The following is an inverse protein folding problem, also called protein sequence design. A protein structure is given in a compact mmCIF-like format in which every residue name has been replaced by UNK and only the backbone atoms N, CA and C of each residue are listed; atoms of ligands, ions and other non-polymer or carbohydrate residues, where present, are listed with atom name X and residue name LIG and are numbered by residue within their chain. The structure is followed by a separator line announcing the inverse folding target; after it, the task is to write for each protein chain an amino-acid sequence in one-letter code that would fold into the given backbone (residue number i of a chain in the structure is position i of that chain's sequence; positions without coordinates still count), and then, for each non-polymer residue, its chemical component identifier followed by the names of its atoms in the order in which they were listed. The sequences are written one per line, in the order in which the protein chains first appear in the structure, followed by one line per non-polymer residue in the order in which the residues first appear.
data_IF_439221467792
#
_entry.id   IF_439221467792
#
_cell.length_a   1.000
_cell.length_b   1.000
_cell.length_c   1.000
_cell.angle_alpha   90.00
_cell.angle_beta   90.00
_cell.angle_gamma   90.00
#
_symmetry.space_group_name_H-M   'P 1'
#
loop_
_entity.id
_entity.type
_entity.pdbx_description
1 polymer ?
#
# COMPACT_ATOMS: atom_id res chain seq x y z
N UNK A 1 -12.00 -64.18 48.38
CA UNK A 1 -11.03 -63.49 49.01
C UNK A 1 -10.89 -61.61 48.71
N UNK A 2 -11.05 -60.96 49.57
CA UNK A 2 -11.44 -59.62 49.55
C UNK A 2 -10.39 -58.96 49.11
N UNK A 3 -11.27 -58.53 47.67
CA UNK A 3 -10.24 -57.65 46.44
C UNK A 3 -10.42 -56.13 46.84
N UNK A 4 -9.13 -55.80 46.32
CA UNK A 4 -8.76 -54.10 46.95
C UNK A 4 -8.89 -53.23 45.87
N UNK A 5 -10.38 -52.15 45.86
CA UNK A 5 -10.70 -51.79 45.35
C UNK A 5 -10.76 -50.45 45.24
N UNK A 6 -9.98 -49.58 44.55
CA UNK A 6 -10.18 -48.44 44.46
C UNK A 6 -11.18 -47.26 43.89
N UNK A 7 -11.92 -46.63 45.06
CA UNK A 7 -12.85 -45.89 44.52
C UNK A 7 -12.88 -44.35 44.31
N UNK A 8 -12.83 -43.58 43.43
CA UNK A 8 -12.66 -42.29 42.79
C UNK A 8 -14.07 -41.72 42.66
N UNK A 9 -14.24 -40.66 43.06
CA UNK A 9 -15.46 -39.46 43.11
C UNK A 9 -14.88 -38.52 42.15
N UNK A 10 -15.22 -38.14 40.84
CA UNK A 10 -15.12 -37.84 39.95
C UNK A 10 -16.40 -36.60 39.63
N UNK A 11 -15.83 -35.65 39.31
CA UNK A 11 -16.90 -34.28 39.03
C UNK A 11 -17.30 -34.15 37.74
N UNK A 12 -18.01 -34.60 36.91
CA UNK A 12 -17.78 -34.20 35.42
C UNK A 12 -18.75 -33.02 34.74
N UNK A 13 -19.36 -32.19 35.74
CA UNK A 13 -20.37 -31.53 35.42
C UNK A 13 -19.37 -29.91 36.23
N UNK A 14 -18.64 -30.17 36.69
CA UNK A 14 -17.48 -28.86 37.44
C UNK A 14 -16.75 -28.04 36.42
N UNK A 15 -16.89 -27.02 35.88
CA UNK A 15 -15.81 -26.54 35.05
C UNK A 15 -14.92 -25.63 35.91
N UNK A 16 -13.47 -25.98 35.99
CA UNK A 16 -12.12 -25.68 36.83
C UNK A 16 -11.67 -24.52 36.17
N UNK A 17 -11.49 -23.53 36.75
CA UNK A 17 -10.95 -22.64 36.82
C UNK A 17 -9.32 -22.35 37.53
N UNK A 18 -8.52 -22.10 36.81
CA UNK A 18 -6.91 -22.32 36.50
C UNK A 18 -6.58 -21.04 36.43
N UNK A 19 -5.69 -19.92 37.44
CA UNK A 19 -5.04 -18.52 36.96
C UNK A 19 -3.64 -19.33 36.58
N UNK A 20 -3.07 -18.78 35.70
CA UNK A 20 -2.10 -18.73 34.97
C UNK A 20 -0.68 -17.38 35.29
N UNK A 21 0.24 -18.11 34.98
CA UNK A 21 1.18 -16.05 35.07
C UNK A 21 2.03 -16.92 34.66
N UNK A 22 2.61 -16.51 33.05
CA UNK A 22 4.01 -16.51 32.67
C UNK A 22 4.84 -15.48 32.90
N UNK A 23 5.81 -15.45 33.56
CA UNK A 23 6.89 -14.70 34.50
C UNK A 23 7.48 -13.95 33.06
N UNK A 24 8.80 -12.73 33.20
CA UNK A 24 8.90 -12.64 32.10
C UNK A 24 9.87 -13.02 31.55
N UNK A 25 9.88 -13.43 30.09
CA UNK A 25 10.47 -13.88 29.11
C UNK A 25 10.79 -13.23 27.58
N UNK A 26 11.65 -13.35 26.92
CA UNK A 26 12.38 -12.09 26.11
C UNK A 26 11.92 -12.93 24.94
N UNK A 27 11.32 -11.99 23.73
CA UNK A 27 10.53 -12.23 22.59
C UNK A 27 11.27 -11.65 21.42
N UNK A 28 11.23 -11.91 20.61
CA UNK A 28 11.60 -11.49 19.19
C UNK A 28 11.29 -11.31 18.12
N UNK A 29 11.24 -9.56 18.05
CA UNK A 29 10.86 -9.40 16.26
C UNK A 29 11.24 -10.16 15.44
N UNK A 30 10.65 -11.23 14.11
CA UNK A 30 11.16 -11.35 13.08
C UNK A 30 11.77 -10.58 12.40
N UNK A 31 11.47 -9.25 12.16
CA UNK A 31 12.32 -8.44 11.51
C UNK A 31 13.62 -7.48 12.04
N UNK A 32 13.08 -7.34 13.36
CA UNK A 32 14.31 -6.90 14.54
C UNK A 32 14.87 -8.11 15.08
N UNK A 33 15.93 -9.68 15.06
CA UNK A 33 16.22 -10.16 15.65
C UNK A 33 17.01 -10.06 16.64
N UNK A 34 17.41 -8.88 16.78
CA UNK A 34 18.97 -8.47 17.76
C UNK A 34 18.10 -8.01 19.44
N UNK A 35 17.04 -7.36 18.99
CA UNK A 35 16.31 -6.51 20.65
C UNK A 35 15.31 -7.59 20.92
N UNK A 36 15.67 -8.83 21.97
CA UNK A 36 14.82 -9.24 22.80
C UNK A 36 14.01 -8.09 23.71
N UNK A 37 12.58 -8.25 23.68
CA UNK A 37 11.77 -7.46 24.83
C UNK A 37 10.74 -8.63 25.52
N UNK A 38 11.79 -8.10 26.99
CA UNK A 38 10.71 -9.05 27.73
C UNK A 38 9.11 -8.47 28.13
N UNK A 39 8.73 -10.16 27.44
CA UNK A 39 7.00 -9.93 28.23
C UNK A 39 6.57 -10.74 29.37
N UNK A 40 5.53 -10.53 29.65
CA UNK A 40 4.61 -11.11 30.64
C UNK A 40 3.41 -11.67 30.51
N UNK A 41 3.34 -12.79 30.68
CA UNK A 41 1.45 -13.31 30.30
C UNK A 41 0.66 -13.51 31.44
N UNK A 42 -0.23 -13.04 31.24
CA UNK A 42 -1.44 -13.50 32.54
C UNK A 42 -2.78 -14.02 32.22
N UNK A 43 -3.25 -15.00 32.47
CA UNK A 43 -5.01 -15.48 32.37
C UNK A 43 -5.31 -16.37 33.17
N UNK A 44 -5.97 -17.42 32.38
CA UNK A 44 -7.00 -18.07 32.89
C UNK A 44 -7.32 -18.86 32.14
N UNK A 45 -7.32 -20.35 32.80
CA UNK A 45 -7.77 -21.51 31.98
C UNK A 45 -8.57 -22.38 32.83
N UNK A 46 -9.87 -22.93 31.79
CA UNK A 46 -10.96 -23.46 32.33
C UNK A 46 -11.06 -25.09 31.61
N UNK A 47 -11.35 -25.84 32.23
CA UNK A 47 -10.64 -26.98 32.22
C UNK A 47 -12.45 -28.26 33.03
N UNK A 48 -12.60 -28.90 32.05
CA UNK A 48 -13.43 -30.16 32.86
C UNK A 48 -13.01 -31.60 32.05
N UNK A 49 -13.55 -32.45 33.10
CA UNK A 49 -13.50 -33.86 32.89
C UNK A 49 -14.40 -34.07 32.20
N UNK A 50 -14.34 -34.87 30.61
CA UNK A 50 -15.42 -35.65 30.01
C UNK A 50 -15.43 -37.08 30.07
N UNK A 51 -14.00 -37.19 29.88
CA UNK A 51 -13.98 -38.85 29.63
C UNK A 51 -13.39 -39.48 31.10
N UNK A 52 -13.56 -39.46 31.96
CA UNK A 52 -13.12 -40.03 33.36
C UNK A 52 -12.56 -41.28 32.85
N UNK A 53 -12.65 -42.36 32.37
CA UNK A 53 -11.65 -43.38 31.52
C UNK A 53 -9.86 -43.13 30.96
N UNK A 54 -10.44 -41.91 30.23
CA UNK A 54 -9.21 -41.41 29.72
C UNK A 54 -8.31 -41.00 30.74
N UNK A 55 -9.00 -39.99 31.42
CA UNK A 55 -8.26 -39.52 32.64
C UNK A 55 -7.69 -40.16 33.56
N UNK A 56 -8.04 -41.28 34.03
CA UNK A 56 -7.93 -42.63 35.12
C UNK A 56 -6.42 -43.03 34.41
N UNK A 57 -6.83 -43.07 33.29
CA UNK A 57 -5.68 -43.90 32.50
C UNK A 57 -3.97 -43.19 32.93
N UNK A 58 -4.60 -41.84 32.15
CA UNK A 58 -3.32 -41.11 32.25
C UNK A 58 -2.57 -40.50 33.60
N UNK A 59 -3.32 -40.28 34.59
CA UNK A 59 -3.25 -39.62 35.90
C UNK A 59 -3.34 -40.86 36.55
N UNK A 60 -1.86 -41.97 37.39
CA UNK A 60 -2.08 -42.63 37.92
C UNK A 60 -2.28 -42.20 39.86
N UNK A 61 -3.84 -42.21 39.74
CA UNK A 61 -4.50 -42.02 41.15
C UNK A 61 -3.96 -42.68 42.49
N UNK A 62 -2.70 -42.98 42.64
CA UNK A 62 -2.85 -43.44 44.21
C UNK A 62 -2.60 -42.54 45.15
N UNK A 63 -2.14 -41.00 44.74
CA UNK A 63 -2.78 -40.44 46.13
C UNK A 63 -2.70 -39.12 45.00
N UNK A 64 -4.24 -38.77 44.74
CA UNK A 64 -4.80 -37.41 44.05
C UNK A 64 -5.30 -36.05 44.94
N UNK A 65 -4.15 -35.20 45.04
CA UNK A 65 -4.58 -34.29 45.46
C UNK A 65 -4.77 -32.95 44.26
N UNK A 66 -6.15 -32.32 44.43
CA UNK A 66 -6.94 -31.55 43.30
C UNK A 66 -5.83 -29.97 43.13
N UNK A 67 -5.22 -29.74 43.98
CA UNK A 67 -4.46 -28.38 44.34
C UNK A 67 -2.97 -28.57 43.51
N UNK A 68 -2.79 -30.27 43.88
CA UNK A 68 -1.22 -30.63 42.69
C UNK A 68 -1.55 -30.62 41.37
N UNK A 69 -3.02 -31.32 41.25
CA UNK A 69 -2.78 -31.50 39.80
C UNK A 69 -3.35 -29.93 39.19
N UNK A 70 -3.83 -29.15 40.03
CA UNK A 70 -4.09 -27.67 39.66
C UNK A 70 -2.98 -27.05 39.40
N UNK A 71 -1.64 -27.28 39.88
CA UNK A 71 -0.34 -27.27 40.00
C UNK A 71 -0.15 -27.61 38.68
N UNK A 72 0.17 -28.96 37.97
CA UNK A 72 0.60 -29.47 36.96
C UNK A 72 -0.02 -28.85 36.01
N UNK A 73 -1.05 -28.49 36.11
CA UNK A 73 -2.03 -28.02 34.50
C UNK A 73 -1.43 -26.68 34.56
N UNK A 74 -1.30 -25.97 35.61
CA UNK A 74 -0.92 -24.05 35.33
C UNK A 74 0.26 -24.39 35.31
N UNK A 75 1.10 -25.29 35.66
CA UNK A 75 2.83 -25.50 34.96
C UNK A 75 3.10 -25.78 33.60
N UNK A 76 1.83 -26.77 33.09
CA UNK A 76 2.33 -27.51 31.66
C UNK A 76 1.87 -26.27 30.79
N UNK A 77 0.38 -25.36 31.55
CA UNK A 77 -0.02 -24.37 30.71
C UNK A 77 0.86 -23.24 30.31
N UNK A 78 1.37 -22.35 31.15
CA UNK A 78 2.77 -21.77 31.39
C UNK A 78 3.97 -22.49 30.47
N UNK A 79 4.61 -23.14 30.30
CA UNK A 79 4.98 -23.65 28.93
C UNK A 79 4.51 -23.73 28.11
N UNK A 80 3.03 -24.08 27.31
CA UNK A 80 2.51 -23.91 26.26
C UNK A 80 2.32 -22.36 25.81
N UNK A 81 1.47 -21.91 26.82
CA UNK A 81 1.52 -19.83 26.23
C UNK A 81 2.69 -19.51 25.99
N UNK A 82 4.01 -19.73 27.02
CA UNK A 82 5.22 -19.04 26.53
C UNK A 82 5.72 -19.49 25.14
N UNK A 83 5.80 -20.76 24.80
CA UNK A 83 6.30 -20.95 23.46
C UNK A 83 4.93 -20.34 22.43
N UNK A 84 3.75 -20.55 22.46
CA UNK A 84 2.65 -19.83 21.82
C UNK A 84 3.06 -18.46 21.58
N UNK A 85 3.14 -17.84 22.96
CA UNK A 85 3.27 -16.27 22.53
C UNK A 85 4.98 -16.03 22.06
N UNK A 86 5.37 -16.82 22.51
CA UNK A 86 7.46 -16.66 21.72
C UNK A 86 7.38 -16.50 20.54
N UNK A 87 6.20 -17.59 19.72
CA UNK A 87 6.20 -17.55 18.06
C UNK A 87 5.48 -17.12 17.64
N UNK A 88 4.36 -16.76 18.30
CA UNK A 88 3.61 -15.42 17.93
C UNK A 88 3.58 -14.67 16.73
N UNK A 89 4.96 -13.62 17.36
CA UNK A 89 5.53 -12.29 16.14
C UNK A 89 5.63 -12.89 14.67
N UNK A 90 6.33 -14.53 15.21
CA UNK A 90 6.94 -14.51 13.70
C UNK A 90 5.56 -15.50 12.99
N UNK A 91 4.85 -15.98 13.68
CA UNK A 91 3.56 -16.80 12.92
C UNK A 91 2.77 -15.95 12.65
N UNK A 92 2.52 -14.64 12.79
CA UNK A 92 1.37 -13.91 12.43
C UNK A 92 1.87 -12.30 12.17
N UNK A 93 2.97 -12.44 12.19
CA UNK A 93 3.75 -11.01 11.49
C UNK A 93 3.37 -10.19 12.35
N UNK A 94 3.08 -10.22 13.53
CA UNK A 94 2.44 -9.21 14.37
C UNK A 94 4.15 -7.99 15.22
N UNK A 95 4.26 -7.19 15.01
CA UNK A 95 5.39 -6.08 15.48
C UNK A 95 5.45 -6.62 16.97
N UNK A 96 6.24 -7.11 17.60
CA UNK A 96 6.45 -7.09 19.13
C UNK A 96 6.04 -5.84 20.22
N UNK A 97 5.98 -4.51 19.39
CA UNK A 97 5.66 -3.68 20.18
C UNK A 97 3.73 -3.56 20.24
N UNK A 98 3.03 -4.33 18.94
CA UNK A 98 1.64 -3.85 19.09
C UNK A 98 0.63 -5.22 19.34
N UNK A 99 2.43 -6.49 19.79
CA UNK A 99 1.13 -7.44 21.05
C UNK A 99 0.13 -7.44 21.76
N UNK A 100 0.29 -6.25 22.66
CA UNK A 100 -0.84 -5.86 23.34
C UNK A 100 -2.33 -5.63 22.82
N UNK A 101 -2.01 -5.38 21.75
CA UNK A 101 -3.48 -4.78 20.93
C UNK A 101 -3.66 -5.63 19.98
N UNK A 102 -3.01 -7.08 20.01
CA UNK A 102 -3.71 -8.24 19.24
C UNK A 102 -4.05 -9.45 20.08
N UNK A 103 -4.25 -9.13 21.05
CA UNK A 103 -4.18 -10.25 22.25
C UNK A 103 -5.54 -11.61 21.53
N UNK A 104 -6.41 -10.66 21.45
CA UNK A 104 -7.66 -12.01 20.80
C UNK A 104 -6.95 -13.03 19.56
N UNK A 105 -6.08 -12.64 18.87
CA UNK A 105 -5.55 -13.53 17.71
C UNK A 105 -4.62 -14.35 18.61
N UNK A 106 -3.99 -13.99 19.46
CA UNK A 106 -3.22 -14.56 20.37
C UNK A 106 -3.59 -16.36 21.16
N UNK A 107 -4.79 -15.25 21.84
CA UNK A 107 -5.81 -15.97 22.54
C UNK A 107 -6.56 -17.58 21.80
N UNK A 108 -6.82 -16.99 20.17
CA UNK A 108 -6.88 -17.99 19.14
C UNK A 108 -6.15 -19.13 19.50
N UNK A 109 -4.78 -18.42 18.89
CA UNK A 109 -3.97 -19.48 18.42
C UNK A 109 -3.14 -20.50 19.90
N UNK A 110 -3.39 -19.81 21.01
CA UNK A 110 -3.25 -20.29 22.20
C UNK A 110 -4.49 -21.88 22.64
N UNK A 111 -5.32 -21.16 22.86
CA UNK A 111 -6.30 -22.08 22.85
C UNK A 111 -6.81 -23.28 22.18
N UNK A 112 -6.07 -23.32 20.17
CA UNK A 112 -5.61 -24.57 19.76
C UNK A 112 -5.08 -24.95 20.31
N UNK A 113 -3.97 -25.24 20.21
CA UNK A 113 -2.59 -25.95 21.10
C UNK A 113 -2.64 -26.19 22.34
N UNK A 114 -3.20 -24.95 23.53
CA UNK A 114 -3.33 -26.14 24.40
C UNK A 114 -4.78 -26.82 24.40
N UNK A 115 -5.49 -27.13 24.09
CA UNK A 115 -7.26 -27.54 23.81
C UNK A 115 -6.21 -29.04 23.58
N UNK A 116 -5.65 -29.35 22.55
CA UNK A 116 -4.96 -30.30 22.14
C UNK A 116 -4.27 -31.13 22.90
N UNK A 117 -3.19 -30.33 23.37
CA UNK A 117 -2.13 -30.88 24.09
C UNK A 117 -2.50 -31.30 25.61
N UNK A 118 -3.58 -30.76 26.51
CA UNK A 118 -4.07 -30.91 27.60
C UNK A 118 -5.16 -32.16 27.58
N UNK A 119 -5.95 -32.46 26.26
CA UNK A 119 -6.03 -33.39 26.28
C UNK A 119 -5.59 -34.68 25.97
N UNK A 120 -4.44 -34.69 25.31
CA UNK A 120 -3.51 -36.14 25.01
C UNK A 120 -2.78 -35.86 26.41
N UNK A 121 -2.00 -35.11 26.99
CA UNK A 121 -1.80 -35.20 28.14
C UNK A 121 -1.81 -35.12 29.75
N UNK A 122 -3.09 -34.86 30.24
CA UNK A 122 -4.02 -34.83 30.76
C UNK A 122 -5.05 -35.87 30.66
N UNK A 123 -6.06 -35.48 29.89
CA UNK A 123 -7.22 -36.26 29.51
C UNK A 123 -8.27 -34.95 29.96
N UNK A 124 -7.97 -34.13 30.16
CA UNK A 124 -9.16 -33.13 30.30
C UNK A 124 -9.54 -32.73 28.95
N UNK A 125 -10.73 -31.39 28.84
CA UNK A 125 -11.37 -30.63 28.14
C UNK A 125 -11.06 -29.35 27.99
N UNK A 126 -10.53 -28.49 27.51
CA UNK A 126 -10.36 -27.31 28.16
C UNK A 126 -11.77 -26.33 27.33
N UNK A 127 -12.69 -26.09 27.93
CA UNK A 127 -13.34 -24.97 28.01
C UNK A 127 -13.00 -23.95 27.50
N UNK A 128 -12.74 -23.14 28.02
CA UNK A 128 -11.85 -21.78 27.25
C UNK A 128 -10.77 -21.58 27.90
N UNK A 129 -9.94 -20.43 26.64
CA UNK A 129 -8.65 -20.17 27.23
C UNK A 129 -8.85 -18.30 27.56
N UNK A 130 -8.50 -17.81 28.76
CA UNK A 130 -8.51 -15.91 28.19
C UNK A 130 -7.61 -15.46 28.92
N UNK A 131 -6.48 -14.88 28.30
CA UNK A 131 -5.56 -14.09 28.62
C UNK A 131 -5.82 -12.99 29.05
N UNK A 132 -5.63 -12.69 30.15
CA UNK A 132 -6.07 -11.28 31.05
C UNK A 132 -5.18 -10.24 30.23
N UNK A 133 -3.89 -10.25 30.54
CA UNK A 133 -2.89 -8.91 30.00
C UNK A 133 -2.33 -9.57 29.47
N UNK A 134 -0.89 -9.02 28.64
CA UNK A 134 0.49 -9.46 28.10
C UNK A 134 0.90 -7.95 28.90
N UNK A 135 2.20 -8.17 29.42
CA UNK A 135 1.92 -6.91 29.80
C UNK A 135 3.91 -7.06 29.36
N UNK A 136 4.60 -5.63 28.25
CA UNK A 136 6.06 -5.57 27.95
C UNK A 136 6.64 -4.80 28.82
N UNK A 137 7.80 -4.92 29.20
CA UNK A 137 8.29 -4.41 30.15
C UNK A 137 9.21 -3.15 29.14
N UNK A 138 8.57 -2.11 29.45
CA UNK A 138 8.27 -0.68 29.14
C UNK A 138 10.12 0.22 29.29
N UNK A 139 10.79 -0.82 30.46
CA UNK A 139 11.48 -0.27 30.88
C UNK A 139 12.90 -0.94 30.59
N UNK A 140 13.01 -1.78 29.80
CA UNK A 140 13.75 -2.57 29.52
C UNK A 140 15.23 -1.73 28.41
N UNK A 141 15.75 -1.86 28.56
CA UNK A 141 16.98 -1.77 26.91
C UNK A 141 16.56 -2.14 25.78
N UNK A 142 15.84 -3.54 25.86
CA UNK A 142 15.23 -4.02 24.14
C UNK A 142 14.21 -3.33 23.73
N UNK A 143 13.67 -3.29 24.83
CA UNK A 143 12.05 -2.07 24.11
C UNK A 143 12.62 -0.68 23.77
N UNK A 144 13.32 -0.16 24.28
CA UNK A 144 14.00 1.23 24.14
C UNK A 144 14.67 1.73 22.57
N UNK A 145 15.50 0.15 22.78
CA UNK A 145 15.93 0.13 21.25
C UNK A 145 15.07 -0.44 20.09
N UNK A 146 14.45 -1.15 20.28
CA UNK A 146 13.82 -1.40 19.53
C UNK A 146 12.70 -0.13 19.06
N UNK A 147 12.28 0.49 19.85
CA UNK A 147 11.28 1.80 19.76
C UNK A 147 12.30 2.87 19.28
N UNK A 148 13.54 3.02 19.15
CA UNK A 148 14.44 4.03 18.41
C UNK A 148 14.14 3.78 16.93
N UNK A 149 14.48 2.67 16.53
CA UNK A 149 14.66 1.79 15.68
C UNK A 149 13.73 2.07 14.62
N UNK A 150 12.39 1.55 15.14
CA UNK A 150 11.27 1.58 14.66
C UNK A 150 10.66 3.17 14.51
N UNK A 151 11.07 4.26 15.42
CA UNK A 151 10.93 5.71 15.04
C UNK A 151 11.99 5.65 13.77
N UNK A 152 12.74 6.09 14.31
CA UNK A 152 14.45 6.36 12.68
C UNK A 152 13.42 5.52 11.48
N UNK A 153 13.05 4.44 11.22
CA UNK A 153 12.58 4.00 9.77
C UNK A 153 11.01 4.82 9.84
N UNK A 154 10.53 4.92 11.20
CA UNK A 154 9.33 5.75 10.28
C UNK A 154 9.58 7.09 9.93
N UNK A 155 10.24 8.17 10.74
CA UNK A 155 11.24 8.83 10.13
C UNK A 155 11.36 9.18 9.03
N UNK A 156 12.64 8.29 8.77
CA UNK A 156 13.51 8.32 7.22
C UNK A 156 12.40 7.74 6.22
N UNK A 157 11.47 6.85 6.60
CA UNK A 157 10.18 6.76 5.57
C UNK A 157 9.54 7.92 4.93
N UNK A 158 9.17 8.69 5.88
CA UNK A 158 8.31 9.92 5.46
C UNK A 158 8.77 10.83 5.25
N UNK A 159 10.56 11.12 5.04
CA UNK A 159 11.74 11.96 4.42
C UNK A 159 11.13 11.20 2.82
N UNK A 160 11.82 10.32 2.88
CA UNK A 160 11.55 9.53 1.47
C UNK A 160 10.62 9.87 0.72
N UNK A 161 9.39 9.62 1.19
CA UNK A 161 8.53 9.67 0.15
C UNK A 161 8.07 11.22 0.25
N UNK A 162 8.38 12.27 1.27
CA UNK A 162 8.78 13.76 1.18
C UNK A 162 9.54 13.67 -0.14
N UNK A 163 11.11 13.46 -0.40
CA UNK A 163 11.43 14.12 -1.32
C UNK A 163 11.12 13.26 -2.59
N UNK A 164 10.26 12.59 -2.62
CA UNK A 164 10.56 11.52 -4.05
C UNK A 164 8.99 12.33 -4.36
N UNK A 165 8.09 13.23 -3.51
CA UNK A 165 6.88 13.54 -3.74
C UNK A 165 7.39 15.10 -4.39
N UNK A 166 8.61 15.51 -3.76
CA UNK A 166 8.95 16.90 -4.10
C UNK A 166 9.78 17.35 -5.42
N UNK A 167 10.76 15.43 -5.34
CA UNK A 167 11.36 15.29 -6.71
C UNK A 167 10.32 15.37 -8.29
N UNK A 168 9.14 14.54 -7.60
CA UNK A 168 7.70 14.30 -8.39
C UNK A 168 7.23 15.99 -9.24
N UNK A 169 7.24 16.46 -8.02
CA UNK A 169 6.30 18.00 -8.45
C UNK A 169 7.56 18.73 -9.04
N UNK A 170 8.54 19.17 -8.84
CA UNK A 170 9.58 19.11 -9.66
C UNK A 170 10.01 18.67 -10.99
N UNK A 171 9.56 17.64 -11.39
CA UNK A 171 9.64 17.12 -12.84
C UNK A 171 8.33 17.20 -13.26
N UNK A 172 7.41 17.69 -13.01
CA UNK A 172 5.93 18.13 -13.56
C UNK A 172 5.86 19.50 -13.44
N UNK A 173 6.63 20.27 -12.57
CA UNK A 173 6.98 21.74 -13.03
C UNK A 173 7.87 21.76 -14.35
N UNK A 174 8.85 21.03 -14.26
CA UNK A 174 9.82 21.06 -15.78
C UNK A 174 9.37 20.50 -16.81
N UNK A 175 8.56 19.46 -16.87
CA UNK A 175 7.90 18.95 -18.09
C UNK A 175 6.66 20.42 -18.63
N UNK A 176 6.11 20.77 -17.55
CA UNK A 176 4.72 21.92 -17.91
C UNK A 176 5.42 22.95 -18.42
N UNK A 177 6.87 23.31 -18.38
CA UNK A 177 7.43 24.41 -18.89
C UNK A 177 7.70 23.85 -20.59
N UNK A 178 8.29 22.98 -20.39
CA UNK A 178 8.88 22.41 -21.39
C UNK A 178 7.76 22.01 -22.64
N UNK A 179 6.66 22.10 -22.24
CA UNK A 179 5.47 21.61 -23.11
C UNK A 179 4.64 23.33 -23.32
N UNK A 180 5.52 23.70 -22.61
CA UNK A 180 4.74 25.48 -22.92
C UNK A 180 5.62 26.28 -23.66
N UNK A 181 7.19 26.19 -23.65
CA UNK A 181 7.84 26.08 -24.87
C UNK A 181 7.84 25.64 -26.19
N UNK A 182 8.11 24.46 -26.33
CA UNK A 182 7.15 23.50 -27.27
C UNK A 182 6.06 24.04 -27.75
N UNK A 183 4.15 24.05 -27.36
CA UNK A 183 3.28 24.80 -27.92
C UNK A 183 3.91 26.23 -27.95
N UNK A 184 4.93 27.09 -27.49
CA UNK A 184 4.89 28.60 -28.34
C UNK A 184 5.87 28.22 -29.30
N UNK A 185 7.01 27.35 -29.30
CA UNK A 185 7.73 26.79 -30.70
C UNK A 185 6.49 26.49 -31.69
N UNK A 186 5.73 25.75 -31.57
CA UNK A 186 4.86 24.99 -32.31
C UNK A 186 3.99 26.57 -33.43
N UNK A 187 3.47 26.78 -32.23
CA UNK A 187 2.70 28.14 -32.36
C UNK A 187 3.48 29.22 -33.52
N UNK A 188 4.52 29.71 -33.31
CA UNK A 188 5.36 30.28 -33.56
C UNK A 188 6.47 29.87 -35.11
N UNK A 189 6.33 28.79 -35.76
CA UNK A 189 7.29 28.07 -36.40
C UNK A 189 7.82 28.80 -37.36
N UNK A 190 6.83 29.26 -37.80
CA UNK A 190 7.69 30.31 -38.61
C UNK A 190 8.94 31.08 -38.19
N UNK A 191 9.09 31.95 -37.34
CA UNK A 191 10.17 32.61 -36.56
C UNK A 191 11.22 31.38 -35.86
N UNK A 192 10.55 30.79 -35.27
CA UNK A 192 11.44 29.41 -34.93
C UNK A 192 12.02 28.88 -36.15
N UNK A 193 11.67 28.54 -36.98
CA UNK A 193 12.65 28.11 -38.08
C UNK A 193 13.53 29.02 -38.97
N UNK A 194 13.05 30.35 -38.73
CA UNK A 194 13.79 31.54 -39.55
C UNK A 194 15.44 31.69 -38.23
N UNK A 195 15.02 31.76 -37.06
CA UNK A 195 16.18 31.89 -36.20
C UNK A 195 16.90 30.31 -35.98
N UNK A 196 16.26 29.05 -35.82
CA UNK A 196 17.24 28.01 -36.31
C UNK A 196 17.84 27.86 -37.34
N UNK A 197 17.41 28.50 -38.59
CA UNK A 197 18.15 28.48 -39.49
C UNK A 197 19.63 29.35 -39.52
N UNK A 198 19.41 31.07 -38.76
CA UNK A 198 20.54 31.88 -38.59
C UNK A 198 20.83 31.19 -37.44
N UNK A 199 21.22 30.38 -36.43
CA UNK A 199 22.16 29.66 -35.54
C UNK A 199 22.96 28.70 -36.31
N UNK A 200 22.18 28.09 -36.88
CA UNK A 200 23.03 26.75 -37.64
C UNK A 200 23.52 27.69 -39.01
N UNK A 201 23.03 28.77 -39.53
CA UNK A 201 23.96 29.21 -40.56
C UNK A 201 25.43 30.00 -39.67
N UNK A 202 25.15 30.54 -38.42
CA UNK A 202 25.90 31.56 -37.67
C UNK A 202 27.18 30.18 -36.89
N UNK A 203 27.29 28.99 -36.66
CA UNK A 203 28.02 28.00 -36.16
C UNK A 203 28.46 27.07 -37.34
N UNK A 204 27.95 27.13 -38.60
CA UNK A 204 28.61 27.15 -39.81
C UNK A 204 29.50 27.42 -40.25
N UNK A 205 29.02 28.92 -40.03
CA UNK A 205 30.04 30.00 -40.38
C UNK A 205 31.58 30.29 -39.68
N UNK A 206 31.25 30.08 -37.87
CA UNK A 206 32.00 30.08 -37.27
C UNK A 206 32.97 28.66 -37.19
N UNK A 207 32.42 27.07 -37.71
CA UNK A 207 33.06 26.31 -38.22
C UNK A 207 33.98 27.03 -39.33
N UNK A 208 33.38 27.35 -39.98
CA UNK A 208 34.07 27.14 -41.85
C UNK A 208 35.35 28.57 -41.48
N UNK A 209 35.20 29.57 -40.22
CA UNK A 209 36.15 30.35 -40.05
C UNK A 209 37.15 29.41 -38.74
N UNK A 210 37.14 28.78 -38.13
CA UNK A 210 37.89 27.80 -37.47
C UNK A 210 38.35 26.84 -38.45
N UNK A 211 38.09 26.56 -39.95
CA UNK A 211 38.55 25.24 -40.28
C UNK A 211 39.45 26.37 -41.48
N UNK A 212 38.91 27.68 -41.58
CA UNK A 212 40.40 28.45 -42.23
C UNK A 212 41.57 28.72 -41.80
N UNK A 213 41.04 29.05 -39.99
CA UNK A 213 42.25 28.91 -39.55
C UNK A 213 42.85 27.77 -38.93
N UNK A 214 43.06 26.91 -39.12
CA UNK A 214 43.53 25.86 -39.14
C UNK A 214 44.45 25.04 -40.15
N UNK A 215 43.99 25.78 -41.36
CA UNK A 215 44.76 25.39 -42.67
C UNK A 215 43.99 24.23 -43.48
N UNK A 216 43.05 23.99 -43.68
CA UNK A 216 42.49 22.75 -43.98
C UNK A 216 41.58 23.33 -45.23
N UNK A 217 41.48 24.31 -45.80
CA UNK A 217 40.82 24.63 -47.19
C UNK A 217 41.41 26.20 -47.32
N UNK A 218 42.34 26.02 -48.39
CA UNK A 218 43.52 27.18 -49.47
C UNK A 218 42.27 27.36 -50.37
N UNK A 219 41.86 28.34 -50.39
CA UNK A 219 40.32 28.10 -51.86
C UNK A 219 41.22 29.39 -52.31
N UNK A 220 42.16 29.59 -53.22
CA UNK A 220 42.81 30.34 -54.21
C UNK A 220 41.67 30.98 -55.42
N UNK A 221 41.85 32.89 -54.75
CA UNK A 221 40.86 33.42 -55.65
C UNK A 221 41.49 34.07 -56.42
N UNK A 222 42.79 34.15 -56.94
CA UNK A 222 43.32 35.14 -57.98
C UNK A 222 44.16 33.84 -59.15
N UNK A 223 43.29 34.15 -60.41
CA UNK A 223 43.89 33.26 -61.34
C UNK A 223 43.66 32.38 -62.13
N UNK A 224 42.90 32.39 -63.38
CA UNK A 224 42.34 31.14 -64.30
C UNK A 224 41.65 29.82 -64.04
N UNK A 225 40.34 30.14 -64.38
CA UNK A 225 39.70 28.90 -64.75
C UNK A 225 39.84 27.86 -63.53
N UNK A 226 38.17 28.39 -62.84
CA UNK A 226 37.02 27.45 -62.00
C UNK A 226 36.95 28.28 -60.78
N UNK A 227 36.24 29.49 -60.81
CA UNK A 227 35.67 30.36 -59.80
C UNK A 227 34.62 29.74 -59.96
N UNK A 228 34.04 29.54 -58.03
CA UNK A 228 33.00 29.47 -57.55
C UNK A 228 31.91 28.48 -58.28
N UNK A 229 32.10 26.81 -58.16
CA UNK A 229 30.76 26.65 -59.00
C UNK A 229 29.27 27.30 -58.42
N UNK A 230 28.83 27.69 -58.92
CA UNK A 230 27.24 28.49 -58.66
C UNK A 230 26.31 27.28 -58.95
N UNK A 231 26.75 26.33 -60.17
CA UNK A 231 25.60 24.50 -60.21
C UNK A 231 26.33 23.84 -58.79
N UNK A 232 27.39 23.96 -58.05
CA UNK A 232 27.27 22.98 -56.95
C UNK A 232 26.55 23.65 -55.56
N UNK A 233 26.46 25.13 -55.70
CA UNK A 233 25.56 25.85 -54.50
C UNK A 233 24.27 25.58 -54.62
N UNK A 234 23.95 25.75 -56.27
CA UNK A 234 22.35 25.28 -56.50
C UNK A 234 21.76 24.02 -56.63
N UNK A 235 23.01 22.88 -56.75
CA UNK A 235 22.86 21.70 -56.13
C UNK A 235 22.49 21.59 -54.67
N UNK A 236 23.57 22.07 -53.66
CA UNK A 236 22.90 21.88 -52.23
C UNK A 236 22.02 22.57 -51.77
N UNK A 237 21.51 23.79 -52.66
CA UNK A 237 20.05 24.36 -52.59
C UNK A 237 18.96 23.25 -52.60
N UNK A 238 19.58 22.63 -54.40
CA UNK A 238 18.05 21.70 -54.74
C UNK A 238 17.88 20.40 -54.11
N UNK A 239 18.90 19.84 -53.25
CA UNK A 239 19.22 18.86 -52.55
C UNK A 239 18.66 19.35 -50.72
N UNK A 240 18.67 20.65 -50.32
CA UNK A 240 17.71 21.13 -49.71
C UNK A 240 16.24 21.04 -49.70
N UNK A 241 15.96 21.44 -50.98
CA UNK A 241 14.60 21.52 -51.74
C UNK A 241 13.98 20.20 -51.45
N UNK A 242 14.74 19.24 -51.86
CA UNK A 242 14.17 17.85 -52.06
C UNK A 242 13.81 17.09 -51.12
N UNK A 243 14.43 17.29 -49.41
CA UNK A 243 14.30 17.37 -48.51
C UNK A 243 13.31 17.89 -47.77
N UNK A 244 13.13 19.17 -48.14
CA UNK A 244 11.95 19.79 -47.87
C UNK A 244 11.32 19.95 -48.37
N UNK A 245 10.71 19.24 -49.26
CA UNK A 245 9.47 18.74 -50.41
C UNK A 245 8.72 17.23 -49.54
N UNK A 246 9.58 16.60 -49.17
CA UNK A 246 9.12 15.20 -48.68
C UNK A 246 8.92 15.35 -47.43
N UNK A 247 9.68 16.68 -46.52
CA UNK A 247 8.96 16.70 -44.97
C UNK A 247 7.13 17.88 -45.13
N UNK A 248 7.56 18.65 -45.96
CA UNK A 248 5.83 19.43 -46.75
C UNK A 248 5.01 18.43 -46.81
N UNK A 249 5.03 17.40 -47.64
CA UNK A 249 4.24 16.44 -48.01
C UNK A 249 3.80 15.58 -47.20
N UNK A 250 4.75 15.12 -46.35
CA UNK A 250 4.71 14.36 -44.87
C UNK A 250 3.57 14.87 -43.88
N UNK A 251 3.87 16.36 -43.97
CA UNK A 251 2.99 17.11 -42.90
C UNK A 251 1.80 17.74 -43.65
N UNK A 252 1.57 17.57 -44.62
CA UNK A 252 0.13 17.81 -45.45
C UNK A 252 -0.67 16.94 -45.15
N UNK A 253 -0.17 15.60 -44.95
CA UNK A 253 -0.84 14.31 -45.30
C UNK A 253 -1.38 13.80 -43.23
N UNK A 254 -0.85 15.36 -42.07
CA UNK A 254 -0.87 14.80 -41.19
C UNK A 254 -1.66 16.12 -40.43
N UNK A 255 -2.05 16.78 -41.49
CA UNK A 255 -3.18 18.32 -41.03
C UNK A 255 -4.49 17.86 -42.13
N UNK A 256 -4.86 16.94 -42.48
CA UNK A 256 -6.07 16.48 -43.25
C UNK A 256 -6.69 15.91 -41.84
N UNK A 257 -6.74 15.35 -40.95
CA UNK A 257 -7.52 14.47 -39.48
C UNK A 257 -8.14 15.34 -38.83
N UNK A 258 -8.00 16.69 -39.03
CA UNK A 258 -8.51 17.83 -37.58
C UNK A 258 -9.99 18.13 -37.47
N UNK A 259 -10.49 17.96 -38.29
CA UNK A 259 -12.19 17.59 -38.49
C UNK A 259 -12.81 16.83 -37.32
N UNK A 260 -12.94 17.00 -35.95
CA UNK A 260 -13.43 16.72 -35.18
C UNK A 260 -13.55 17.39 -33.70
N UNK A 261 -14.02 18.66 -33.85
CA UNK A 261 -14.75 18.74 -32.46
C UNK A 261 -14.32 20.20 -31.17
N UNK A 262 -14.30 20.78 -31.29
CA UNK A 262 -13.62 21.79 -29.92
C UNK A 262 -13.90 21.60 -28.89
N UNK A 263 -13.41 21.65 -27.90
CA UNK A 263 -13.67 21.97 -26.63
C UNK A 263 -12.89 23.30 -25.91
N UNK A 264 -12.71 24.08 -25.31
CA UNK A 264 -11.71 24.75 -24.58
C UNK A 264 -11.05 24.54 -23.57
N UNK A 265 -9.40 25.10 -23.52
CA UNK A 265 -9.20 25.20 -22.07
C UNK A 265 -8.06 24.33 -21.39
N UNK A 266 -6.89 24.00 -21.33
CA UNK A 266 -6.21 23.34 -20.05
C UNK A 266 -5.49 24.17 -19.74
N UNK A 267 -6.36 24.32 -18.08
CA UNK A 267 -6.08 24.59 -17.29
C UNK A 267 -5.02 23.62 -16.43
N UNK A 268 -3.98 24.35 -15.48
CA UNK A 268 -2.86 23.69 -14.40
C UNK A 268 -3.68 22.03 -14.15
N UNK A 269 -2.53 21.50 -14.11
CA UNK A 269 -2.76 20.09 -13.77
C UNK A 269 -3.39 20.29 -12.23
N UNK A 270 -5.06 19.52 -12.23
CA UNK A 270 -5.11 19.53 -10.81
C UNK A 270 -4.51 18.75 -9.69
N UNK A 271 -4.57 18.88 -8.33
CA UNK A 271 -4.41 18.25 -7.36
C UNK A 271 -5.05 17.21 -7.43
N UNK A 272 -4.37 15.73 -6.88
CA UNK A 272 -5.43 14.08 -7.22
C UNK A 272 -6.45 14.54 -6.70
N UNK A 273 -7.52 14.66 -6.99
CA UNK A 273 -9.17 14.61 -6.86
C UNK A 273 -9.04 13.14 -7.07
N UNK A 274 -9.77 12.81 -5.67
CA UNK A 274 -10.51 11.23 -5.26
C UNK A 274 -11.32 11.41 -6.36
N UNK A 275 -11.01 10.13 -7.81
CA UNK A 275 -11.68 9.97 -8.86
C UNK A 275 -13.07 8.81 -8.86
N UNK A 276 -14.34 8.75 -8.87
CA UNK A 276 -14.65 7.74 -9.20
C UNK A 276 -15.31 7.77 -10.31
N UNK A 277 -15.46 6.48 -10.42
CA UNK A 277 -16.11 5.92 -11.53
C UNK A 277 -17.38 4.96 -10.93
N UNK A 278 -18.70 5.16 -11.94
CA UNK A 278 -19.86 5.03 -11.60
C UNK A 278 -20.51 4.44 -12.88
N UNK A 279 -21.29 2.89 -12.28
CA UNK A 279 -21.60 2.23 -13.47
C UNK A 279 -23.35 2.32 -13.78
N UNK A 280 -23.17 3.19 -15.01
CA UNK A 280 -24.52 3.32 -15.52
C UNK A 280 -24.98 2.08 -16.98
N UNK A 281 -25.88 1.69 -16.82
CA UNK A 281 -26.26 0.77 -17.48
C UNK A 281 -25.62 -0.24 -18.09
N UNK A 282 -24.23 -0.29 -17.24
CA UNK A 282 -23.93 -2.05 -17.11
C UNK A 282 -22.30 -1.11 -17.45
N UNK A 283 -22.12 -0.04 -17.85
CA UNK A 283 -21.07 0.46 -18.05
C UNK A 283 -20.15 1.14 -16.97
N UNK A 284 -18.88 1.10 -16.92
CA UNK A 284 -18.03 1.92 -15.99
C UNK A 284 -18.28 3.82 -16.83
N UNK A 285 -18.39 4.46 -16.48
CA UNK A 285 -18.57 5.71 -16.81
C UNK A 285 -17.85 6.85 -15.23
N UNK A 286 -17.27 7.90 -16.06
CA UNK A 286 -16.38 8.74 -15.05
C UNK A 286 -15.06 8.90 -15.89
N UNK A 287 -13.81 9.61 -14.80
CA UNK A 287 -13.60 9.83 -13.88
C UNK A 287 -15.36 10.91 -13.50
N UNK A 288 -15.27 11.18 -12.29
CA UNK A 288 -16.20 11.91 -11.53
C UNK A 288 -15.72 12.26 -10.28
N UNK A 289 -15.62 13.40 -9.90
CA UNK A 289 -15.31 14.42 -8.80
C UNK A 289 -16.93 14.18 -7.59
N UNK A 290 -16.37 14.28 -6.39
CA UNK A 290 -18.04 14.31 -5.48
C UNK A 290 -18.88 15.48 -5.98
N UNK A 291 -18.55 16.21 -6.46
CA UNK A 291 -19.72 17.55 -7.28
C UNK A 291 -20.17 16.59 -8.16
N UNK A 292 -19.86 16.16 -9.02
CA UNK A 292 -20.61 15.18 -9.58
C UNK A 292 -21.52 13.93 -9.47
N UNK A 293 -20.93 13.51 -8.45
CA UNK A 293 -21.47 12.47 -7.83
C UNK A 293 -22.60 13.26 -7.52
N UNK A 294 -22.86 14.38 -6.25
CA UNK A 294 -24.07 14.83 -6.04
C UNK A 294 -24.62 15.23 -6.78
N UNK A 295 -24.64 15.83 -8.18
CA UNK A 295 -25.49 15.90 -8.90
C UNK A 295 -26.20 14.70 -9.65
N UNK A 296 -25.56 14.19 -9.99
CA UNK A 296 -26.05 13.23 -10.48
C UNK A 296 -27.14 11.88 -9.36
N UNK A 297 -26.63 12.26 -8.15
CA UNK A 297 -27.86 11.46 -6.91
C UNK A 297 -29.41 12.79 -7.07
N UNK A 298 -29.13 13.94 -7.09
CA UNK A 298 -29.73 14.82 -6.93
C UNK A 298 -30.95 14.54 -8.70
N UNK A 299 -30.34 14.24 -9.36
CA UNK A 299 -30.63 14.10 -11.32
C UNK A 299 -31.28 12.07 -10.87
N UNK A 300 -30.80 11.61 -9.70
CA UNK A 300 -31.83 9.85 -9.93
C UNK A 300 -30.90 8.99 -11.03
N UNK A 301 -29.61 9.69 -11.28
CA UNK A 301 -28.88 9.14 -12.14
C UNK A 301 -27.83 8.07 -11.16
N UNK A 302 -27.62 8.69 -9.69
CA UNK A 302 -26.95 7.72 -8.93
C UNK A 302 -27.96 7.43 -7.91
N UNK A 303 -28.27 6.13 -7.38
CA UNK A 303 -29.04 5.70 -6.11
C UNK A 303 -27.94 5.07 -4.89
N UNK A 304 -28.33 4.59 -3.38
CA UNK A 304 -27.86 4.07 -2.95
C UNK A 304 -27.06 2.36 -3.77
N UNK A 305 -28.31 1.98 -4.55
CA UNK A 305 -27.85 0.90 -5.31
C UNK A 305 -26.84 0.70 -6.11
N UNK A 306 -26.34 2.35 -6.78
CA UNK A 306 -25.64 2.08 -8.08
C UNK A 306 -24.16 1.74 -8.02
N UNK A 307 -23.42 1.15 -8.61
CA UNK A 307 -22.09 0.57 -8.61
C UNK A 307 -21.10 1.40 -8.67
N UNK A 308 -20.04 1.70 -7.47
CA UNK A 308 -18.94 2.64 -7.99
C UNK A 308 -18.06 2.08 -7.47
N UNK A 309 -17.04 2.95 -7.79
CA UNK A 309 -14.94 2.26 -7.83
C UNK A 309 -14.38 3.38 -7.57
N UNK A 310 -13.67 3.34 -6.50
CA UNK A 310 -12.51 4.60 -7.13
C UNK A 310 -11.22 3.42 -6.39
N UNK A 311 -10.00 4.16 -7.41
CA UNK A 311 -8.52 4.07 -6.78
C UNK A 311 -8.59 3.63 -5.22
N UNK A 312 -7.45 2.64 -5.45
CA UNK A 312 -7.76 1.58 -3.51
C UNK A 312 -8.38 1.15 -3.42
N UNK A 313 -10.15 0.55 -3.91
CA UNK A 313 -10.84 -0.08 -3.63
C UNK A 313 -10.51 -1.40 -4.70
N UNK A 314 -10.66 -2.84 -3.90
CA UNK A 314 -10.52 -4.13 -4.06
C UNK A 314 -11.58 -4.60 -5.47
N UNK A 315 -13.02 -4.00 -5.67
CA UNK A 315 -13.91 -4.30 -6.22
C UNK A 315 -14.85 -3.21 -6.22
N UNK A 316 -15.81 -3.54 -7.16
CA UNK A 316 -16.83 -2.30 -7.35
C UNK A 316 -17.68 -2.34 -6.16
N UNK A 317 -17.68 -1.47 -5.48
CA UNK A 317 -18.77 -1.42 -4.15
C UNK A 317 -20.22 -0.60 -4.33
N UNK A 318 -21.24 -0.99 -3.95
CA UNK A 318 -22.43 -0.17 -3.43
C UNK A 318 -22.45 1.28 -3.10
N UNK A 319 -22.78 2.45 -3.94
CA UNK A 319 -22.54 3.83 -3.48
C UNK A 319 -23.38 3.84 -1.94
N UNK A 320 -24.03 3.26 -1.67
CA UNK A 320 -24.78 3.33 -0.63
C UNK A 320 -23.47 2.81 1.12
N UNK A 321 -22.75 2.02 0.38
CA UNK A 321 -22.13 1.34 1.29
C UNK A 321 -20.55 2.16 1.32
N UNK A 322 -19.85 3.09 0.69
CA UNK A 322 -18.93 3.93 1.02
C UNK A 322 -19.48 4.59 1.72
N UNK A 323 -18.49 4.97 2.96
CA UNK A 323 -18.73 6.13 3.99
C UNK A 323 -18.87 7.56 3.45
N UNK A 324 -17.62 7.93 2.58
CA UNK A 324 -17.95 9.12 1.73
C UNK A 324 -19.09 9.49 1.12
N UNK A 325 -19.54 8.46 0.63
CA UNK A 325 -21.00 8.87 -0.52
C UNK A 325 -22.17 8.55 0.69
N UNK A 326 -22.56 8.34 1.63
CA UNK A 326 -23.72 7.92 2.57
C UNK A 326 -24.35 9.43 2.05
N UNK A 327 -23.63 10.06 2.18
CA UNK A 327 -24.02 11.69 3.34
C UNK A 327 -24.52 12.03 1.45
N UNK A 328 -24.92 11.83 0.19
CA UNK A 328 -25.00 12.45 -0.62
C UNK A 328 -27.02 11.43 -1.08
N UNK A 329 -27.02 10.36 -0.18
CA UNK A 329 -28.33 9.84 0.08
C UNK A 329 -29.15 10.46 1.43
N UNK A 330 -28.72 11.20 1.83
CA UNK A 330 -29.48 11.47 2.97
C UNK A 330 -30.31 11.97 2.91
N UNK A 331 -30.66 12.87 1.73
CA UNK A 331 -31.71 14.11 1.75
C UNK A 331 -32.79 13.75 1.20
N UNK A 332 -33.92 12.78 2.33
CA UNK A 332 -35.12 12.78 1.83
C UNK A 332 -35.90 13.92 2.72
N UNK A 333 -35.95 14.64 2.47
CA UNK A 333 -37.23 16.20 2.84
C UNK A 333 -38.40 15.75 2.66
N UNK A 334 -38.79 15.51 3.79
CA UNK A 334 -39.97 14.92 3.85
C UNK A 334 -41.20 15.51 3.38
N UNK A 335 -41.94 14.97 2.61
CA UNK A 335 -43.10 15.90 1.96
C UNK A 335 -43.65 16.74 2.76
N UNK A 336 -44.06 17.94 2.50
CA UNK A 336 -45.00 19.01 2.59
C UNK A 336 -46.35 18.60 2.95
N UNK A 337 -46.91 18.48 4.03
CA UNK A 337 -47.90 17.85 4.29
C UNK A 337 -49.22 18.64 3.53
N UNK A 338 -50.29 17.97 2.95
CA UNK A 338 -51.63 18.34 2.59
C UNK A 338 -52.24 19.28 3.00
N UNK A 339 -52.28 20.53 3.04
CA UNK A 339 -53.14 21.57 3.22
C UNK A 339 -54.30 20.75 3.04
N UNK A 340 -55.52 20.79 4.34
CA UNK A 340 -56.79 20.79 4.10
C UNK A 340 -57.30 22.19 4.03
#
# INVERSE_FOLDING_TARGET
TPFQAEVYFINLARIIQVKFGVPFFDVYDPRLSDFGVPLAVRGTVSFQIRDYREFIKLNRLNTFDLNDFQKQIRDAVCRYVKDAVANAPAANNIPVIQIETKTAQINDAVECDIGERLKESFGVLVSGVDIAAIEIDKTSEGYRQLMAVTRDIAATRVEAETQDYVERLRIQREEGRYAMHKQTQTANIGAFQVEKQAEVGVAGAQALGQMGANGAGDVSLSGSGEGFNMAAMMASMAVGGAIGQNIAGAMNNMMGGINQQTTPGAVPPPIPAVAYHVAVNGQATGPFDISVLTQMAAAGQLTADSLVWKNGMAQWAKAGMVDELKNLFADTMPPIPPIE
#
